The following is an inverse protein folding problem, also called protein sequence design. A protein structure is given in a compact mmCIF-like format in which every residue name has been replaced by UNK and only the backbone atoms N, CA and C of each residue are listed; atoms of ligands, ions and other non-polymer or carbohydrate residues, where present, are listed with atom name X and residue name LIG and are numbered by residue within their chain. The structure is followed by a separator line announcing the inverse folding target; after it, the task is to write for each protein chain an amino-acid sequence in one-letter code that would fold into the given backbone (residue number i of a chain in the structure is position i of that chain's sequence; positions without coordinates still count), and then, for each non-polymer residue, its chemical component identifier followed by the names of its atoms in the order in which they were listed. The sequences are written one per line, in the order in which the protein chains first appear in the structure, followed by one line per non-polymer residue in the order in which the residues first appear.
data_IF_516534276336
#
_entry.id   IF_516534276336
#
_cell.length_a   1.000
_cell.length_b   1.000
_cell.length_c   1.000
_cell.angle_alpha   90.00
_cell.angle_beta   90.00
_cell.angle_gamma   90.00
#
_symmetry.space_group_name_H-M   'P 1'
#
loop_
_entity.id
_entity.type
_entity.pdbx_description
1 polymer ?
#
# COMPACT_ATOMS: atom_id res chain seq x y z
N UNK A 1 71.91 22.82 -38.06
CA UNK A 1 70.73 22.89 -37.24
C UNK A 1 69.10 22.69 -37.74
N UNK A 2 69.18 21.30 -37.02
CA UNK A 2 68.34 20.41 -37.69
C UNK A 2 66.63 20.93 -36.55
N UNK A 3 65.45 21.13 -37.19
CA UNK A 3 64.29 21.31 -36.96
C UNK A 3 63.56 19.87 -36.75
N UNK A 4 63.16 19.93 -35.48
CA UNK A 4 62.49 18.54 -34.97
C UNK A 4 60.99 19.01 -35.29
N UNK A 5 59.56 18.61 -35.73
CA UNK A 5 58.24 18.99 -35.47
C UNK A 5 57.73 18.25 -34.51
N UNK A 6 57.40 19.15 -33.59
CA UNK A 6 56.64 18.91 -32.50
C UNK A 6 54.87 18.49 -32.94
N UNK A 7 54.35 17.12 -32.67
CA UNK A 7 53.70 16.48 -32.92
C UNK A 7 52.43 17.12 -32.13
N UNK A 8 51.52 18.00 -32.23
CA UNK A 8 50.38 18.08 -31.10
C UNK A 8 49.43 17.10 -31.42
N UNK A 9 49.37 16.11 -30.74
CA UNK A 9 48.07 15.19 -30.18
C UNK A 9 47.10 15.83 -29.38
N UNK A 10 45.87 16.30 -30.77
CA UNK A 10 44.59 16.20 -29.92
C UNK A 10 44.23 15.48 -29.26
N UNK A 11 43.79 15.60 -27.78
CA UNK A 11 42.99 14.17 -27.72
C UNK A 11 41.43 14.75 -27.58
N UNK A 12 40.65 14.24 -28.59
CA UNK A 12 39.60 14.67 -28.34
C UNK A 12 38.74 13.86 -27.71
N UNK A 13 38.40 14.42 -26.49
CA UNK A 13 37.04 13.41 -25.76
C UNK A 13 36.05 13.47 -25.92
N UNK A 14 35.58 12.38 -26.86
CA UNK A 14 34.33 11.95 -27.00
C UNK A 14 33.72 12.06 -25.80
N UNK A 15 32.19 13.41 -25.75
CA UNK A 15 31.45 12.69 -25.05
C UNK A 15 30.80 11.38 -24.70
N UNK A 16 31.44 10.82 -23.87
CA UNK A 16 30.36 9.27 -23.83
C UNK A 16 29.26 9.23 -23.61
N UNK A 17 28.42 9.56 -24.91
CA UNK A 17 26.92 9.09 -24.26
C UNK A 17 26.96 7.88 -23.79
N UNK A 18 26.22 8.00 -22.40
CA UNK A 18 25.76 6.54 -21.99
C UNK A 18 25.24 5.82 -23.13
N UNK A 19 25.69 4.47 -23.35
CA UNK A 19 24.89 3.40 -23.97
C UNK A 19 23.69 3.21 -23.41
N UNK A 20 22.94 3.20 -24.73
CA UNK A 20 21.06 2.75 -24.69
C UNK A 20 21.11 1.45 -23.53
N UNK A 21 21.05 1.79 -22.72
CA UNK A 21 21.25 0.57 -21.18
C UNK A 21 21.09 1.14 -20.32
N UNK A 22 19.93 1.81 -19.60
CA UNK A 22 19.59 1.87 -18.29
C UNK A 22 20.75 2.32 -17.14
N UNK A 23 19.70 4.01 -17.20
CA UNK A 23 19.93 4.98 -16.06
C UNK A 23 19.96 4.43 -14.97
N UNK A 24 21.00 4.00 -13.85
CA UNK A 24 21.25 3.36 -12.93
C UNK A 24 20.51 4.01 -11.66
N UNK A 25 19.76 5.54 -11.53
CA UNK A 25 19.16 5.53 -10.41
C UNK A 25 17.71 5.45 -11.06
N UNK A 26 16.94 5.10 -12.62
CA UNK A 26 15.96 4.36 -12.55
C UNK A 26 15.94 2.63 -12.19
N UNK A 27 17.35 2.61 -12.48
CA UNK A 27 17.47 0.80 -12.17
C UNK A 27 17.28 0.80 -10.81
N UNK A 28 17.82 1.62 -9.92
CA UNK A 28 17.85 1.07 -8.22
C UNK A 28 16.30 1.43 -8.04
N UNK A 29 15.56 2.11 -8.66
CA UNK A 29 13.70 2.08 -8.20
C UNK A 29 13.01 0.76 -8.58
N UNK A 30 13.48 0.01 -9.85
CA UNK A 30 13.38 -1.15 -10.06
C UNK A 30 12.29 -2.46 -9.30
N UNK A 31 11.01 -2.51 -9.41
CA UNK A 31 9.72 -3.28 -7.92
C UNK A 31 10.64 -4.49 -7.90
N UNK A 32 11.34 -4.89 -9.46
CA UNK A 32 11.88 -6.14 -9.42
C UNK A 32 12.99 -6.71 -8.50
N UNK A 33 13.14 -6.03 -7.65
CA UNK A 33 14.45 -5.92 -6.72
C UNK A 33 13.70 -5.78 -5.28
N UNK A 34 14.20 -6.99 -4.23
CA UNK A 34 13.23 -7.24 -2.88
C UNK A 34 13.97 -6.07 -2.06
N UNK A 35 14.83 -5.53 -2.30
CA UNK A 35 15.38 -4.00 -1.57
C UNK A 35 14.03 -2.85 -1.58
N UNK A 36 13.89 -2.80 -2.67
CA UNK A 36 12.66 -1.64 -3.15
C UNK A 36 11.60 -2.06 -2.59
N UNK A 37 11.67 -3.11 -2.35
CA UNK A 37 9.53 -3.56 -2.31
C UNK A 37 10.09 -3.74 -0.81
N UNK A 38 10.25 -4.13 0.22
CA UNK A 38 10.80 -3.73 1.38
C UNK A 38 10.61 -2.37 1.98
N UNK A 39 11.04 -1.53 0.95
CA UNK A 39 11.34 0.38 1.02
C UNK A 39 9.59 0.64 1.01
N UNK A 40 8.85 0.37 0.28
CA UNK A 40 7.79 0.66 -0.20
C UNK A 40 6.85 0.52 0.52
N UNK A 41 7.05 -0.95 1.20
CA UNK A 41 6.05 -1.97 2.69
C UNK A 41 6.11 -0.98 3.55
N UNK A 42 7.68 -1.03 4.24
CA UNK A 42 8.37 -0.06 5.20
C UNK A 42 7.34 1.32 5.42
N UNK A 43 7.74 1.67 4.14
CA UNK A 43 7.34 3.25 4.40
C UNK A 43 5.69 3.64 4.87
N UNK A 44 4.75 2.50 3.94
CA UNK A 44 3.59 2.42 4.52
C UNK A 44 3.06 2.28 5.70
N UNK A 45 3.83 0.99 6.50
CA UNK A 45 3.68 0.73 7.48
C UNK A 45 4.60 1.37 8.65
N UNK A 46 5.45 2.41 8.36
CA UNK A 46 5.98 3.79 9.04
C UNK A 46 4.69 4.55 9.35
N UNK A 47 3.82 4.96 7.90
CA UNK A 47 2.78 6.06 8.26
C UNK A 47 1.89 5.05 8.65
N UNK A 48 1.23 4.46 8.67
CA UNK A 48 0.13 3.92 9.03
C UNK A 48 0.23 3.77 10.58
N UNK A 49 1.81 3.49 10.92
CA UNK A 49 1.24 3.41 12.63
C UNK A 49 1.48 4.74 12.92
N UNK A 50 2.22 5.81 12.28
CA UNK A 50 2.13 7.39 12.97
C UNK A 50 0.71 7.99 12.64
N UNK A 51 -0.28 7.50 12.21
CA UNK A 51 -1.57 8.45 12.10
C UNK A 51 -2.19 8.92 13.17
N UNK A 52 -2.82 10.30 12.75
CA UNK A 52 -3.41 10.92 13.93
C UNK A 52 -4.99 11.49 13.82
N UNK A 53 -5.90 11.09 14.48
CA UNK A 53 -6.11 10.39 15.57
C UNK A 53 -5.53 8.43 15.37
N UNK A 54 -4.88 7.99 16.38
CA UNK A 54 -5.23 6.55 16.48
C UNK A 54 -5.98 5.91 16.10
N UNK A 55 -5.22 4.92 15.19
CA UNK A 55 -6.34 4.51 14.85
C UNK A 55 -6.04 2.36 15.61
N UNK A 56 -7.74 2.13 15.77
CA UNK A 56 -7.81 0.64 17.01
C UNK A 56 -7.20 -0.43 15.69
N UNK A 57 -7.78 -0.48 14.21
CA UNK A 57 -7.73 -1.65 13.32
C UNK A 57 -6.90 -1.43 12.19
N UNK A 58 -5.72 -0.65 12.19
CA UNK A 58 -5.09 -0.54 11.02
C UNK A 58 -4.29 -1.81 10.56
N UNK A 59 -4.37 -2.08 9.60
CA UNK A 59 -3.77 -3.66 9.55
C UNK A 59 -2.59 -3.32 8.73
N UNK A 60 -1.55 -4.14 8.90
CA UNK A 60 -0.31 -4.37 8.56
C UNK A 60 0.26 -4.17 7.05
N UNK A 61 0.19 -3.90 6.38
CA UNK A 61 0.54 -4.11 4.86
C UNK A 61 1.76 -5.31 4.54
N UNK A 62 1.65 -5.74 3.28
CA UNK A 62 2.48 -6.76 2.96
C UNK A 62 2.76 -6.23 1.28
N UNK A 63 3.61 -7.36 0.74
CA UNK A 63 3.74 -6.89 -0.73
C UNK A 63 3.20 -8.22 -1.35
N UNK A 64 2.34 -7.62 -2.52
CA UNK A 64 2.13 -8.66 -3.16
C UNK A 64 2.34 -8.60 -4.71
N UNK A 65 2.77 -9.83 -5.14
CA UNK A 65 2.93 -10.10 -6.67
C UNK A 65 2.60 -9.76 -7.35
N UNK A 66 1.38 -10.69 -7.29
CA UNK A 66 0.11 -10.29 -8.22
C UNK A 66 -0.35 -9.05 -8.61
N UNK A 67 -0.55 -8.30 -7.40
CA UNK A 67 -0.65 -7.15 -6.75
C UNK A 67 0.35 -5.96 -8.21
N UNK A 68 1.59 -6.33 -7.62
CA UNK A 68 2.86 -5.76 -9.15
C UNK A 68 2.81 -6.09 -10.08
N UNK A 69 2.12 -7.48 -10.24
CA UNK A 69 1.99 -7.58 -11.76
C UNK A 69 1.00 -6.50 -12.93
N UNK A 70 0.16 -6.22 -11.96
CA UNK A 70 -1.06 -5.55 -12.43
C UNK A 70 -0.30 -4.05 -12.65
N UNK A 71 0.13 -3.55 -11.39
CA UNK A 71 0.49 -2.16 -11.52
C UNK A 71 1.73 -1.64 -12.57
N UNK A 72 2.74 -2.73 -12.41
CA UNK A 72 3.28 -2.53 -13.57
C UNK A 72 3.07 -3.06 -14.99
N UNK A 73 2.47 -3.94 -15.20
CA UNK A 73 1.43 -3.66 -16.72
C UNK A 73 0.76 -2.31 -16.83
N UNK A 74 0.18 -1.76 -15.93
CA UNK A 74 -0.48 -0.40 -16.29
C UNK A 74 0.92 0.82 -16.86
N UNK A 75 1.71 0.63 -15.54
CA UNK A 75 2.90 1.64 -15.66
C UNK A 75 3.66 1.86 -17.13
N UNK A 76 3.44 0.30 -17.57
CA UNK A 76 4.45 0.15 -18.62
C UNK A 76 3.24 0.97 -20.21
N UNK A 77 2.29 1.24 -19.65
CA UNK A 77 1.52 1.70 -20.78
C UNK A 77 1.68 3.47 -20.48
N UNK A 78 2.37 3.90 -20.12
CA UNK A 78 2.97 5.55 -19.93
C UNK A 78 1.64 6.40 -20.20
N UNK A 79 0.64 5.95 -19.79
CA UNK A 79 -0.70 6.71 -20.04
C UNK A 79 -0.81 8.08 -19.37
N UNK A 80 -0.23 7.91 -17.94
CA UNK A 80 -0.15 9.02 -16.73
C UNK A 80 -1.54 9.22 -15.98
N UNK A 81 -2.20 8.26 -16.67
CA UNK A 81 -4.06 8.48 -15.78
C UNK A 81 -3.98 6.98 -15.16
N UNK A 82 -5.29 7.30 -14.38
CA UNK A 82 -5.28 6.16 -13.33
C UNK A 82 -5.92 4.66 -14.68
N UNK A 83 -5.76 3.46 -13.96
CA UNK A 83 -6.16 2.28 -14.47
C UNK A 83 -7.77 2.20 -14.67
N UNK A 84 -8.22 1.23 -15.80
CA UNK A 84 -9.77 1.12 -15.42
C UNK A 84 -9.74 0.13 -14.21
N UNK A 85 -10.72 -0.24 -13.43
CA UNK A 85 -11.45 -0.92 -12.74
C UNK A 85 -10.56 -2.19 -12.72
N UNK A 86 -11.10 -2.67 -13.65
CA UNK A 86 -10.71 -4.25 -14.47
C UNK A 86 -8.87 -4.61 -14.85
N UNK A 87 -8.63 -3.38 -15.04
CA UNK A 87 -7.09 -3.08 -15.05
C UNK A 87 -6.17 -4.07 -13.66
N UNK A 88 -7.38 -3.24 -12.38
CA UNK A 88 -6.34 -3.13 -10.70
C UNK A 88 -7.36 -4.56 -10.31
N UNK A 89 -7.53 -5.71 -10.28
CA UNK A 89 -8.19 -6.34 -9.47
C UNK A 89 -7.71 -8.25 -9.72
N UNK A 90 -7.84 -8.18 -8.41
CA UNK A 90 -7.18 -9.79 -7.91
C UNK A 90 -8.08 -10.71 -7.75
N UNK A 91 -7.89 -11.30 -6.84
CA UNK A 91 -9.02 -12.36 -5.99
C UNK A 91 -10.38 -10.95 -5.20
N UNK A 92 -10.06 -9.60 -5.33
CA UNK A 92 -10.97 -8.85 -4.61
C UNK A 92 -10.59 -7.41 -5.68
N UNK A 93 -11.59 -6.46 -5.54
CA UNK A 93 -11.19 -5.21 -6.77
C UNK A 93 -10.18 -4.19 -5.74
N UNK A 94 -8.81 -3.20 -6.61
CA UNK A 94 -8.03 -2.80 -6.26
C UNK A 94 -8.04 -0.98 -6.09
N UNK A 95 -7.54 -0.27 -5.16
CA UNK A 95 -7.21 1.27 -4.98
C UNK A 95 -5.78 1.24 -6.01
N UNK A 96 -5.70 2.62 -6.50
CA UNK A 96 -4.81 2.69 -7.14
C UNK A 96 -4.28 4.36 -6.44
N UNK A 97 -2.82 4.77 -6.31
CA UNK A 97 -2.32 5.79 -5.99
C UNK A 97 -1.14 5.89 -7.45
N UNK A 98 -1.41 7.43 -7.78
CA UNK A 98 -0.27 7.72 -8.98
C UNK A 98 0.74 8.61 -8.59
N UNK A 99 2.19 8.44 -9.21
CA UNK A 99 3.15 9.33 -9.20
C UNK A 99 3.29 9.71 -10.39
N UNK A 100 4.41 11.16 -10.83
CA UNK A 100 4.85 11.10 -12.04
C UNK A 100 6.07 12.54 -11.30
N UNK A 101 7.05 11.90 -12.30
CA UNK A 101 8.12 13.25 -12.08
C UNK A 101 9.11 13.37 -13.53
N UNK A 102 9.34 14.03 -13.66
CA UNK A 102 10.84 14.80 -14.32
C UNK A 102 11.93 13.28 -14.14
N UNK A 103 12.36 13.31 -13.02
CA UNK A 103 13.24 13.04 -12.88
C UNK A 103 13.38 11.71 -11.96
N UNK A 104 14.54 10.35 -11.76
CA UNK A 104 13.91 9.20 -10.99
C UNK A 104 13.89 9.81 -9.11
N UNK A 105 12.89 9.56 -8.72
CA UNK A 105 12.68 9.59 -7.53
C UNK A 105 12.29 8.59 -6.56
N UNK A 106 12.98 8.52 -5.16
CA UNK A 106 12.61 7.53 -4.35
C UNK A 106 11.24 7.18 -4.37
N UNK A 107 11.26 5.64 -3.59
CA UNK A 107 10.06 5.96 -3.52
C UNK A 107 9.14 6.48 -2.02
N UNK A 108 10.41 6.07 -1.43
CA UNK A 108 10.04 6.55 -0.08
C UNK A 108 9.41 8.19 -0.26
N UNK A 109 9.95 9.16 -1.35
CA UNK A 109 9.52 10.55 -0.99
C UNK A 109 8.03 10.25 -2.24
N UNK A 110 8.03 9.75 -3.17
CA UNK A 110 6.75 9.78 -3.95
C UNK A 110 5.67 9.21 -3.04
N UNK A 111 5.97 8.32 -1.90
CA UNK A 111 4.75 7.58 -1.24
C UNK A 111 4.76 8.97 0.16
N UNK A 112 5.50 9.33 0.15
CA UNK A 112 5.89 10.80 1.65
C UNK A 112 5.02 11.52 0.39
N UNK A 113 4.68 12.27 -0.45
CA UNK A 113 3.97 13.18 -0.93
C UNK A 113 2.83 12.84 -1.30
N UNK A 114 2.23 10.95 -1.50
CA UNK A 114 0.87 11.21 -1.30
C UNK A 114 0.47 10.94 0.21
N UNK A 115 1.53 10.76 1.63
CA UNK A 115 0.80 10.66 2.42
C UNK A 115 0.61 12.71 3.27
N UNK A 116 1.11 13.32 2.36
CA UNK A 116 1.35 15.32 2.56
C UNK A 116 -0.24 15.33 2.43
N UNK A 117 -0.85 14.65 1.50
CA UNK A 117 -2.23 15.49 1.24
C UNK A 117 -2.79 15.28 2.36
N UNK A 118 -2.33 14.61 4.09
CA UNK A 118 -3.03 14.89 5.35
C UNK A 118 -3.23 16.56 6.10
N UNK A 119 -2.38 16.85 5.39
CA UNK A 119 -2.15 18.10 5.78
C UNK A 119 -3.37 18.78 5.49
N UNK A 120 -4.11 18.71 4.49
CA UNK A 120 -5.38 18.67 3.78
C UNK A 120 -6.64 18.04 4.22
N UNK A 121 -6.52 17.12 5.35
CA UNK A 121 -7.25 16.34 5.92
C UNK A 121 -8.04 16.24 7.53
N UNK A 122 -9.39 16.35 7.60
CA UNK A 122 -9.57 16.40 8.52
C UNK A 122 -10.37 15.34 8.87
N UNK A 123 -10.24 14.25 9.85
CA UNK A 123 -10.77 12.98 10.28
C UNK A 123 -12.40 13.03 10.55
N UNK A 124 -13.26 12.42 10.12
CA UNK A 124 -14.78 12.44 10.28
C UNK A 124 -15.05 13.47 9.55
N UNK A 125 -14.55 14.86 9.05
CA UNK A 125 -15.00 15.82 8.13
C UNK A 125 -14.28 15.70 7.06
N UNK A 126 -13.11 15.15 6.52
CA UNK A 126 -12.87 15.32 4.66
C UNK A 126 -12.12 16.27 4.27
N UNK A 127 -11.75 16.54 3.62
CA UNK A 127 -11.45 17.78 3.10
C UNK A 127 -11.44 18.73 3.38
N UNK A 128 -10.20 19.85 3.58
CA UNK A 128 -10.39 21.20 4.17
C UNK A 128 -10.66 22.41 3.38
N UNK A 129 -10.49 22.08 1.92
CA UNK A 129 -11.40 22.86 1.10
C UNK A 129 -12.10 21.82 0.23
N UNK A 130 -12.75 22.25 -0.92
CA UNK A 130 -13.77 21.62 -1.55
C UNK A 130 -12.45 21.05 -2.94
N UNK A 131 -11.79 21.54 -3.35
CA UNK A 131 -10.51 21.25 -4.28
C UNK A 131 -9.25 20.64 -3.46
N UNK A 132 -9.37 20.29 -2.39
CA UNK A 132 -8.12 19.64 -1.75
C UNK A 132 -8.31 18.14 -1.99
N UNK A 133 -6.91 17.95 -3.00
CA UNK A 133 -6.87 16.29 -3.05
C UNK A 133 -6.49 15.39 -1.83
N UNK A 134 -7.27 14.27 -1.34
CA UNK A 134 -6.53 13.67 -0.24
C UNK A 134 -6.73 11.74 -0.54
N UNK A 135 -7.01 11.75 -1.78
CA UNK A 135 -7.39 10.33 -1.72
C UNK A 135 -6.40 9.32 -1.67
N UNK A 136 -4.74 9.79 -2.01
CA UNK A 136 -4.10 9.44 -1.85
C UNK A 136 -3.36 8.92 -0.47
N UNK A 137 -3.72 9.90 0.07
CA UNK A 137 -3.38 9.96 1.94
C UNK A 137 -4.85 8.20 2.17
N UNK A 138 -5.92 9.04 2.23
CA UNK A 138 -7.07 7.90 2.73
C UNK A 138 -6.57 6.49 2.02
N UNK A 139 -6.20 6.55 1.16
CA UNK A 139 -6.20 4.97 0.45
C UNK A 139 -4.63 4.53 1.28
N UNK A 140 -3.53 5.20 1.20
CA UNK A 140 -2.54 5.15 2.12
C UNK A 140 -2.44 4.47 3.59
N UNK A 141 -3.73 5.20 4.06
CA UNK A 141 -4.11 4.61 5.66
C UNK A 141 -5.71 3.92 6.12
N UNK A 142 -5.59 3.48 4.29
CA UNK A 142 -7.19 2.71 4.43
C UNK A 142 -7.05 1.52 5.15
N UNK A 143 -7.41 1.24 7.00
CA UNK A 143 -7.63 0.25 7.21
C UNK A 143 -7.67 -1.13 6.69
N UNK A 144 -8.13 -1.33 6.27
CA UNK A 144 -8.61 -2.71 5.58
C UNK A 144 -7.61 -3.27 4.12
N UNK A 145 -6.99 -1.99 3.50
CA UNK A 145 -6.01 -2.37 2.43
C UNK A 145 -4.63 -2.75 3.25
N UNK A 146 -4.46 -4.15 2.72
CA UNK A 146 -3.18 -4.76 3.36
C UNK A 146 -2.50 -5.24 2.34
N UNK A 147 -2.42 -5.26 0.93
CA UNK A 147 -1.47 -5.87 0.03
C UNK A 147 -1.09 -4.25 -0.75
N UNK A 148 -0.28 -4.36 -0.84
CA UNK A 148 0.13 -3.29 -1.97
C UNK A 148 1.50 -4.09 -3.18
N UNK A 149 1.39 -3.53 -3.98
CA UNK A 149 2.28 -4.01 -5.37
C UNK A 149 2.15 -2.83 -6.47
N UNK A 150 3.75 -2.37 -6.52
CA UNK A 150 3.81 -1.30 -7.35
C UNK A 150 4.59 -1.80 -8.69
N UNK A 151 4.86 -0.48 -9.91
CA UNK A 151 5.31 -0.74 -10.77
C UNK A 151 5.54 1.09 -11.37
N UNK A 152 6.70 0.57 -12.16
CA UNK A 152 7.63 1.99 -12.61
C UNK A 152 7.94 1.85 -13.95
N UNK A 153 7.76 2.81 -14.39
CA UNK A 153 7.82 2.79 -16.08
C UNK A 153 9.02 4.04 -16.54
N UNK A 154 10.17 3.92 -17.66
CA UNK A 154 10.53 5.25 -17.97
C UNK A 154 9.77 5.95 -19.49
N UNK A 155 8.89 6.84 -19.51
CA UNK A 155 7.89 6.85 -20.71
C UNK A 155 8.86 7.93 -21.39
N UNK A 156 9.72 7.78 -22.23
CA UNK A 156 10.61 8.87 -23.26
C UNK A 156 9.26 9.35 -24.15
N UNK A 157 8.25 8.89 -24.48
CA UNK A 157 7.23 10.03 -25.27
C UNK A 157 6.58 11.07 -24.36
N UNK A 158 7.00 11.49 -22.82
CA UNK A 158 6.16 12.14 -22.08
C UNK A 158 6.77 13.35 -22.60
N UNK A 159 7.05 14.80 -22.79
CA UNK A 159 7.22 15.79 -23.07
C UNK A 159 7.81 16.04 -21.50
N UNK A 160 7.41 16.24 -20.74
CA UNK A 160 8.06 16.78 -18.83
C UNK A 160 8.26 15.53 -18.09
N UNK A 161 7.01 14.74 -18.01
CA UNK A 161 7.12 13.49 -16.58
C UNK A 161 7.27 12.37 -17.02
N UNK A 162 8.50 11.63 -17.23
CA UNK A 162 9.08 10.83 -18.03
C UNK A 162 9.38 9.66 -16.95
N UNK A 163 8.82 9.85 -15.80
CA UNK A 163 8.69 8.20 -14.48
C UNK A 163 7.31 8.48 -14.27
N UNK A 164 6.69 7.53 -14.36
CA UNK A 164 5.15 7.03 -13.78
C UNK A 164 5.53 6.29 -12.97
N UNK A 165 5.31 6.29 -11.79
CA UNK A 165 5.24 5.26 -10.60
C UNK A 165 3.15 4.72 -10.47
N UNK A 166 3.21 3.75 -10.21
CA UNK A 166 1.58 3.07 -9.99
C UNK A 166 1.76 2.27 -9.32
N UNK A 167 1.12 2.15 -7.85
CA UNK A 167 1.01 1.75 -6.60
C UNK A 167 -0.86 1.04 -6.80
N UNK A 168 -0.53 -0.02 -6.75
CA UNK A 168 -2.18 -0.42 -6.58
C UNK A 168 -2.05 -1.66 -5.20
N UNK A 169 -3.58 -1.13 -4.84
CA UNK A 169 -4.04 -1.38 -3.26
C UNK A 169 -5.16 -2.13 -3.11
N UNK A 170 -4.79 -3.67 -2.41
CA UNK A 170 -6.00 -4.68 -2.31
C UNK A 170 -6.30 -4.87 -0.70
N UNK A 171 -7.52 -5.36 -0.20
CA UNK A 171 -8.71 -4.86 -1.20
C UNK A 171 -8.87 -3.16 -1.79
N UNK A 172 -9.22 -2.56 -2.23
CA UNK A 172 -9.43 -0.84 -2.51
C UNK A 172 -10.22 -0.21 -1.65
N UNK A 173 -9.33 0.91 -1.04
CA UNK A 173 -9.60 2.05 -0.16
C UNK A 173 -11.05 2.99 -1.07
N UNK A 174 -10.93 4.07 0.13
CA UNK A 174 -11.80 5.20 -0.69
C UNK A 174 -13.45 4.78 -0.74
N UNK A 175 -13.93 3.97 -0.34
CA UNK A 175 -15.10 4.03 -0.09
C UNK A 175 -16.02 5.00 0.30
N UNK A 176 -16.68 5.45 -0.77
CA UNK A 176 -17.62 7.03 -0.46
C UNK A 176 -18.15 7.03 0.45
N UNK A 177 -19.27 6.21 1.21
CA UNK A 177 -19.60 6.27 2.30
C UNK A 177 -18.79 6.63 4.06
N UNK A 178 -17.15 5.87 3.52
CA UNK A 178 -16.28 5.96 4.49
C UNK A 178 -14.98 7.00 4.35
N UNK A 179 -14.82 7.21 3.07
CA UNK A 179 -13.86 8.36 2.70
C UNK A 179 -13.10 9.16 3.86
N UNK A 180 -14.16 9.61 4.83
CA UNK A 180 -13.44 10.18 5.76
C UNK A 180 -13.12 10.01 7.38
N UNK A 181 -13.17 8.51 6.82
CA UNK A 181 -13.42 7.78 8.10
C UNK A 181 -12.40 6.60 7.55
N UNK A 182 -10.65 7.11 7.14
CA UNK A 182 -10.21 5.44 6.53
C UNK A 182 -9.79 4.44 7.46
N UNK A 183 -9.88 5.02 8.61
CA UNK A 183 -9.92 3.79 9.96
C UNK A 183 -10.69 3.96 11.18
N UNK A 184 -10.43 2.97 12.10
CA UNK A 184 -11.41 3.70 13.15
C UNK A 184 -10.27 4.17 14.32
N UNK A 185 -10.34 4.86 14.63
CA UNK A 185 -10.31 6.18 15.49
C UNK A 185 -10.11 5.13 17.19
N UNK A 186 -9.34 4.78 17.68
CA UNK A 186 -9.00 4.15 19.01
C UNK A 186 -7.17 3.89 19.47
N UNK A 187 -7.33 3.42 20.54
CA UNK A 187 -5.81 3.24 20.83
C UNK A 187 -5.71 1.90 19.57
N UNK A 188 -4.29 2.20 19.35
CA UNK A 188 -3.42 1.20 18.23
C UNK A 188 -3.52 -0.49 18.56
N UNK A 189 -4.16 -1.28 17.84
CA UNK A 189 -4.51 -2.95 18.21
C UNK A 189 -5.99 -2.57 18.73
N UNK A 190 -6.66 -2.16 19.17
CA UNK A 190 -7.46 -2.22 20.27
C UNK A 190 -8.67 -3.44 19.65
N UNK A 191 -8.75 -2.75 18.13
CA UNK A 191 -9.61 -4.16 17.78
C UNK A 191 -9.26 -5.30 17.23
N UNK A 192 -7.73 -6.03 17.33
CA UNK A 192 -7.18 -6.74 17.16
C UNK A 192 -5.56 -7.29 18.25
N UNK A 193 -6.70 -7.29 19.70
CA UNK A 193 -5.36 -7.16 20.81
C UNK A 193 -4.36 -9.08 20.92
N UNK A 194 -5.03 -9.81 20.00
CA UNK A 194 -4.13 -11.11 19.99
C UNK A 194 -3.30 -11.23 18.81
N UNK A 195 -3.61 -9.78 17.82
CA UNK A 195 -2.87 -10.15 16.44
C UNK A 195 -2.31 -8.54 16.19
N UNK A 196 -1.37 -8.01 16.85
CA UNK A 196 -0.62 -6.99 16.74
C UNK A 196 0.92 -6.69 16.94
N UNK A 197 1.00 -6.21 15.71
CA UNK A 197 2.33 -6.25 15.70
C UNK A 197 2.86 -4.52 15.53
N UNK A 198 3.55 -3.91 16.36
CA UNK A 198 4.30 -2.80 16.79
C UNK A 198 2.92 -1.55 16.34
N UNK A 199 1.93 -1.75 16.89
CA UNK A 199 0.25 -0.80 16.56
C UNK A 199 -0.32 -1.11 15.29
N UNK A 200 0.62 -2.47 14.52
CA UNK A 200 -0.96 -2.75 13.31
C UNK A 200 -1.15 -4.18 13.34
N UNK A 201 -2.18 -4.09 12.67
CA UNK A 201 -3.43 -5.28 12.88
C UNK A 201 -3.01 -6.84 11.87
N UNK A 202 -2.40 -7.82 12.20
CA UNK A 202 -2.29 -8.74 11.63
C UNK A 202 -2.97 -9.66 11.32
N UNK A 203 -3.74 -9.53 11.61
CA UNK A 203 -5.49 -10.58 11.64
C UNK A 203 -6.56 -9.90 10.22
N UNK A 204 -5.63 -10.22 8.58
CA UNK A 204 -6.63 -9.96 7.66
C UNK A 204 -7.33 -10.63 7.43
N UNK A 205 -8.80 -10.09 6.82
CA UNK A 205 -9.63 -11.04 6.50
C UNK A 205 -9.53 -11.30 4.49
N UNK A 206 -9.03 -12.71 4.15
CA UNK A 206 -8.90 -12.71 2.84
C UNK A 206 -10.47 -13.05 2.30
N UNK A 207 -11.50 -12.90 2.53
CA UNK A 207 -13.33 -12.65 2.46
C UNK A 207 -13.20 -11.18 2.09
N UNK A 208 -14.12 -10.99 1.02
CA UNK A 208 -14.91 -9.86 1.19
C UNK A 208 -16.44 -9.96 1.11
N UNK A 209 -17.09 -8.79 1.78
CA UNK A 209 -18.37 -8.73 1.11
C UNK A 209 -18.92 -7.82 0.26
N UNK A 210 -19.47 -8.78 -0.74
CA UNK A 210 -20.42 -8.16 -2.04
C UNK A 210 -21.46 -7.06 -1.32
N UNK A 211 -21.87 -6.75 -0.20
CA UNK A 211 -23.28 -6.09 0.16
C UNK A 211 -22.56 -5.02 1.15
N UNK A 212 -22.91 -3.94 0.98
CA UNK A 212 -22.36 -2.80 2.00
C UNK A 212 -23.25 -2.72 2.88
N UNK A 213 -24.40 -3.96 3.14
CA UNK A 213 -25.19 -3.92 4.33
C UNK A 213 -24.99 -5.01 5.17
N UNK A 214 -24.04 -6.11 4.81
CA UNK A 214 -23.96 -7.48 5.42
C UNK A 214 -23.67 -7.51 6.71
N UNK A 215 -23.24 -6.58 7.72
CA UNK A 215 -23.40 -6.85 9.32
C UNK A 215 -24.87 -6.60 9.27
N UNK A 216 -25.89 -5.61 8.97
CA UNK A 216 -27.24 -5.36 9.60
C UNK A 216 -28.18 -6.67 8.99
N UNK A 217 -27.56 -7.14 7.39
CA UNK A 217 -28.70 -8.68 7.20
C UNK A 217 -28.14 -9.70 8.00
N UNK A 218 -26.60 -9.59 8.53
CA UNK A 218 -26.14 -10.61 9.43
C UNK A 218 -27.09 -10.68 10.57
N UNK A 219 -27.25 -10.00 11.49
CA UNK A 219 -28.53 -9.53 12.26
C UNK A 219 -29.77 -9.85 12.12
N UNK A 220 -30.45 -9.63 10.71
CA UNK A 220 -31.73 -9.99 10.69
C UNK A 220 -32.54 -11.42 10.14
N UNK A 221 -31.13 -12.00 9.40
CA UNK A 221 -31.50 -13.57 8.53
C UNK A 221 -30.29 -14.85 9.14
N UNK A 222 -29.23 -14.19 9.46
CA UNK A 222 -28.16 -15.19 9.94
C UNK A 222 -27.18 -15.19 8.98
N UNK A 223 -26.09 -15.73 9.18
CA UNK A 223 -25.14 -16.30 8.12
C UNK A 223 -25.24 -17.65 7.32
N UNK A 224 -26.28 -18.45 7.78
CA UNK A 224 -27.06 -19.62 7.26
C UNK A 224 -27.87 -19.34 5.99
N UNK A 225 -28.54 -18.02 6.12
CA UNK A 225 -29.37 -17.11 4.47
C UNK A 225 -28.22 -17.44 3.69
N UNK A 226 -28.76 -18.18 2.52
CA UNK A 226 -27.98 -18.24 1.38
C UNK A 226 -27.50 -17.33 0.98
N UNK A 227 -28.32 -15.95 0.56
CA UNK A 227 -27.54 -14.51 0.27
C UNK A 227 -26.57 -14.02 1.10
N UNK A 228 -26.00 -14.61 2.21
CA UNK A 228 -25.31 -13.96 2.72
C UNK A 228 -24.32 -14.76 3.17
N UNK A 229 -24.48 -16.12 2.88
CA UNK A 229 -23.54 -17.32 2.43
C UNK A 229 -22.80 -17.00 1.34
N UNK A 230 -23.56 -16.52 0.06
CA UNK A 230 -22.71 -15.78 -1.13
C UNK A 230 -22.04 -14.88 -1.17
N UNK A 231 -22.81 -13.81 -0.29
CA UNK A 231 -22.26 -12.54 -0.64
C UNK A 231 -21.79 -11.85 0.56
N UNK A 232 -22.01 -12.26 1.76
CA UNK A 232 -21.32 -11.46 3.15
C UNK A 232 -20.24 -12.82 3.39
N UNK A 233 -19.28 -13.01 2.63
CA UNK A 233 -18.34 -14.13 3.06
C UNK A 233 -17.57 -13.30 4.35
N UNK A 234 -16.92 -12.48 4.38
CA UNK A 234 -16.13 -11.67 5.75
C UNK A 234 -16.81 -11.42 6.71
N UNK A 235 -18.16 -10.83 6.58
CA UNK A 235 -19.02 -11.09 7.71
C UNK A 235 -19.36 -12.36 8.42
N UNK A 236 -19.79 -13.33 7.72
CA UNK A 236 -19.89 -14.92 8.10
C UNK A 236 -18.98 -15.95 8.04
N UNK A 237 -17.90 -15.68 7.78
CA UNK A 237 -17.00 -16.36 7.56
C UNK A 237 -15.56 -16.05 8.48
N UNK A 238 -15.07 -14.87 8.67
CA UNK A 238 -14.13 -14.11 9.04
C UNK A 238 -14.12 -14.32 10.91
N UNK A 239 -15.68 -14.00 11.33
CA UNK A 239 -15.97 -14.09 12.43
C UNK A 239 -15.66 -15.28 13.10
N UNK A 240 -16.33 -16.41 12.35
CA UNK A 240 -15.67 -17.50 12.98
C UNK A 240 -14.28 -18.06 13.05
N UNK A 241 -13.38 -17.92 12.36
CA UNK A 241 -11.63 -17.85 12.60
C UNK A 241 -11.54 -16.78 13.57
N UNK A 242 -11.75 -16.33 14.41
CA UNK A 242 -11.25 -15.42 14.94
C UNK A 242 -11.92 -15.81 16.32
N UNK A 243 -12.82 -16.56 16.34
CA UNK A 243 -13.30 -17.37 17.62
C UNK A 243 -12.82 -18.27 18.10
N UNK A 244 -12.04 -19.00 17.55
CA UNK A 244 -11.56 -20.42 17.65
C UNK A 244 -10.55 -20.32 18.11
N UNK A 245 -9.13 -19.25 18.84
CA UNK A 245 -8.61 -19.57 19.43
C UNK A 245 -8.92 -20.42 21.13
N UNK A 246 -8.22 -21.35 21.34
CA UNK A 246 -8.73 -21.91 22.68
C UNK A 246 -7.96 -20.78 23.51
N UNK A 247 -8.63 -20.42 24.80
CA UNK A 247 -8.29 -19.33 25.73
C UNK A 247 -7.06 -20.67 27.04
N UNK A 248 -5.93 -20.88 26.07
CA UNK A 248 -4.71 -21.40 27.27
C UNK A 248 -5.12 -20.91 28.57
N UNK A 249 -5.79 -21.76 29.42
CA UNK A 249 -6.33 -21.07 30.74
C UNK A 249 -4.80 -21.81 31.52
N UNK A 250 -3.46 -20.97 31.36
CA UNK A 250 -2.74 -21.13 31.99
C UNK A 250 -3.07 -21.07 33.97
N UNK A 251 -3.55 -22.29 34.26
CA UNK A 251 -3.45 -22.80 35.94
C UNK A 251 -2.03 -23.34 36.70
N UNK A 252 -1.87 -21.41 37.07
CA UNK A 252 -0.77 -21.64 37.85
C UNK A 252 -0.97 -22.54 39.34
N UNK A 253 -0.75 -24.16 38.67
CA UNK A 253 0.07 -24.74 39.21
C UNK A 253 1.36 -23.67 41.04
N UNK A 254 0.73 -23.73 41.49
CA UNK A 254 1.53 -23.46 42.66
C UNK A 254 2.00 -24.78 43.68
N UNK A 255 2.84 -25.07 43.00
CA UNK A 255 3.66 -26.04 43.90
C UNK A 255 4.29 -25.73 45.30
N UNK A 256 3.83 -26.01 46.43
CA UNK A 256 4.20 -25.90 48.00
C UNK A 256 4.92 -27.44 48.20
N UNK A 257 6.43 -27.38 47.65
CA UNK A 257 7.30 -28.10 48.52
C UNK A 257 8.26 -27.61 49.40
N UNK A 258 8.21 -27.57 50.60
CA UNK A 258 9.29 -27.43 51.72
C UNK A 258 8.58 -27.14 53.00
N UNK A 259 8.64 -28.14 53.59
CA UNK A 259 8.84 -28.76 55.12
C UNK A 259 8.58 -30.28 55.05
N UNK A 260 9.74 -31.10 54.55
CA UNK A 260 10.04 -31.83 56.11
C UNK A 260 11.50 -32.86 55.69
#
# INVERSE_FOLDING_TARGET
MALLPVLFLVMVLLPSLPAEGKDPAFTALLTTQGQVQREIVNKHNELRKGVSPPASNMLKMEWSKEVTANAQRWANKCTLQHSDPEDRKTSTKCGENLYMSSDPTSWSAAIQSWYDESLDFVYGVGPKSPNAVVGHYTQLVWYSTYQVGCGIAYCPNQDALKYFYVCQYCPAGNNVSRKNTPYQQGTPCASCPDNCDQGLCTNSCQYQDLLSNCDSLKKTAGCEHQLLKEKCKATCLYSKSNASSPRSSQKSLSGNDLQK
#
